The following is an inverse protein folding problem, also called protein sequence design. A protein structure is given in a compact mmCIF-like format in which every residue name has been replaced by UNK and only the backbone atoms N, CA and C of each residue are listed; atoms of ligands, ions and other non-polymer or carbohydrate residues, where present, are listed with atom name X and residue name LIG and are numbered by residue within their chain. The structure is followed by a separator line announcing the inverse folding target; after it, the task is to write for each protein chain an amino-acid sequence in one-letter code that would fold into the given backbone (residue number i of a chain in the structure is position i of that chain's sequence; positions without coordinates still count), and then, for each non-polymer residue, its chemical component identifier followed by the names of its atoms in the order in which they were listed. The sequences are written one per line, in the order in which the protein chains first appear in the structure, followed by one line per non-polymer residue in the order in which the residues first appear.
data_IF_854066861132
#
_entry.id   IF_854066861132
#
_cell.length_a   1.000
_cell.length_b   1.000
_cell.length_c   1.000
_cell.angle_alpha   90.00
_cell.angle_beta   90.00
_cell.angle_gamma   90.00
#
_symmetry.space_group_name_H-M   'P 1'
#
loop_
_entity.id
_entity.type
_entity.pdbx_description
1 polymer ?
#
# COMPACT_ATOMS: atom_id res chain seq x y z
N UNK A 1 -21.37 14.55 1.57
CA UNK A 1 -20.31 14.84 2.47
C UNK A 1 -18.75 14.66 1.55
N UNK A 2 -17.96 16.03 1.77
CA UNK A 2 -16.71 16.33 1.25
C UNK A 2 -16.16 15.78 2.36
N UNK A 3 -14.43 15.23 2.47
CA UNK A 3 -13.79 14.84 2.90
C UNK A 3 -12.14 15.00 2.73
N UNK A 4 -12.03 16.05 3.29
CA UNK A 4 -10.63 16.51 3.11
C UNK A 4 -9.63 15.59 3.88
N UNK A 5 -8.03 16.01 3.23
CA UNK A 5 -7.23 15.37 3.39
C UNK A 5 -6.60 14.09 3.77
N UNK A 6 -7.43 13.11 2.65
CA UNK A 6 -7.99 11.74 2.87
C UNK A 6 -6.31 11.27 2.12
N UNK A 7 -6.28 10.16 3.25
CA UNK A 7 -4.59 8.96 2.48
C UNK A 7 -4.99 8.61 1.69
N UNK A 8 -4.01 8.29 0.01
CA UNK A 8 -4.32 7.27 -0.32
C UNK A 8 -3.87 5.95 -0.26
N UNK A 9 -4.42 5.14 -0.43
CA UNK A 9 -4.06 3.46 0.26
C UNK A 9 -3.70 2.60 -1.09
N UNK A 10 -2.94 3.28 -1.92
CA UNK A 10 -2.54 2.51 -3.26
C UNK A 10 -1.19 2.19 -3.68
N UNK A 11 -0.28 3.32 -3.24
CA UNK A 11 1.18 3.05 -3.85
C UNK A 11 2.19 3.92 -2.47
N UNK A 12 3.69 3.49 -2.44
CA UNK A 12 4.36 4.48 -1.65
C UNK A 12 4.69 5.32 -1.84
N UNK A 13 3.96 6.85 -2.27
CA UNK A 13 3.66 8.11 -2.70
C UNK A 13 2.43 8.32 -1.30
N UNK A 14 2.00 7.46 -1.03
CA UNK A 14 1.17 7.87 0.62
C UNK A 14 0.46 9.28 0.47
N UNK A 15 -0.31 9.34 -0.61
CA UNK A 15 -0.78 11.39 -1.06
C UNK A 15 -1.86 11.20 0.53
N UNK A 16 -1.33 12.50 1.24
CA UNK A 16 -2.63 12.92 2.06
C UNK A 16 -3.35 14.03 1.52
N UNK A 17 -3.40 14.46 0.28
CA UNK A 17 -4.39 15.88 -0.17
C UNK A 17 -5.27 15.32 -0.62
N UNK A 18 -5.91 14.33 -1.02
CA UNK A 18 -6.99 13.76 -1.82
C UNK A 18 -8.17 14.26 -0.90
N UNK A 19 -9.49 14.75 -1.67
CA UNK A 19 -10.58 15.18 -1.62
C UNK A 19 -11.66 14.57 -2.05
N UNK A 20 -12.24 13.65 -1.06
CA UNK A 20 -13.53 12.54 -1.48
C UNK A 20 -14.51 12.99 -1.06
N UNK A 21 -15.58 12.58 -2.09
CA UNK A 21 -17.01 13.14 -2.30
C UNK A 21 -17.85 11.88 -1.78
N UNK A 22 -18.55 11.66 -0.53
CA UNK A 22 -19.18 10.57 -0.38
C UNK A 22 -20.70 10.89 -0.43
N UNK A 23 -21.36 10.40 -1.23
CA UNK A 23 -23.33 9.86 -1.00
C UNK A 23 -23.63 8.86 -0.96
N UNK A 24 -24.81 8.59 0.31
CA UNK A 24 -25.45 7.30 0.58
C UNK A 24 -24.44 6.31 1.05
N UNK A 25 -23.52 6.36 1.83
CA UNK A 25 -21.98 5.60 2.17
C UNK A 25 -21.29 5.53 0.93
N UNK A 26 -21.77 6.37 0.09
CA UNK A 26 -20.40 5.29 -1.22
C UNK A 26 -19.52 6.82 -1.75
N UNK A 27 -18.02 6.35 -1.97
CA UNK A 27 -17.59 7.40 -2.86
C UNK A 27 -17.75 7.66 -4.22
N UNK A 28 -17.97 8.56 -4.61
CA UNK A 28 -18.71 8.83 -6.05
C UNK A 28 -17.55 9.69 -6.38
N UNK A 29 -16.58 10.21 -6.01
CA UNK A 29 -15.39 11.28 -6.30
C UNK A 29 -14.08 11.24 -6.00
N UNK A 30 -13.10 11.68 -6.16
CA UNK A 30 -12.10 11.56 -6.03
C UNK A 30 -11.36 12.80 -6.62
N UNK A 31 -10.36 13.87 -5.78
CA UNK A 31 -10.33 15.24 -6.34
C UNK A 31 -8.57 14.87 -5.47
N UNK A 32 -7.77 15.21 -6.64
CA UNK A 32 -5.95 15.08 -6.47
C UNK A 32 -5.52 13.81 -6.58
N UNK A 33 -6.60 12.57 -6.88
CA UNK A 33 -6.09 11.42 -6.98
C UNK A 33 -5.62 10.87 -8.41
N UNK A 34 -4.53 10.26 -8.41
CA UNK A 34 -4.14 9.54 -10.26
C UNK A 34 -5.06 8.24 -10.45
N UNK A 35 -4.82 8.10 -11.42
CA UNK A 35 -5.25 6.76 -12.20
C UNK A 35 -5.71 5.73 -11.08
N UNK A 36 -4.59 5.53 -10.85
CA UNK A 36 -4.18 4.27 -9.98
C UNK A 36 -5.21 4.41 -8.09
N UNK A 37 -5.26 5.48 -7.90
CA UNK A 37 -5.69 5.88 -6.32
C UNK A 37 -7.75 6.56 -6.90
N UNK A 38 -7.89 7.18 -7.84
CA UNK A 38 -8.69 7.07 -8.37
C UNK A 38 -9.40 5.56 -8.64
N UNK A 39 -9.05 4.52 -9.51
CA UNK A 39 -9.79 2.97 -9.25
C UNK A 39 -9.67 2.62 -8.09
N UNK A 40 -8.69 2.67 -6.82
CA UNK A 40 -8.90 2.25 -5.68
C UNK A 40 -10.00 2.42 -5.21
N UNK A 41 -10.28 4.01 -5.12
CA UNK A 41 -11.78 4.71 -4.34
C UNK A 41 -12.81 4.07 -5.00
N UNK A 42 -12.90 4.29 -6.21
CA UNK A 42 -14.37 4.18 -7.11
C UNK A 42 -14.35 2.23 -7.98
N UNK A 43 -13.44 1.85 -7.36
CA UNK A 43 -13.32 0.18 -7.74
C UNK A 43 -15.36 0.00 -7.26
N UNK A 44 -15.45 -0.93 -7.71
CA UNK A 44 -17.05 -1.19 -6.98
C UNK A 44 -17.22 -3.27 -6.81
N UNK A 45 -16.34 -3.92 -7.33
CA UNK A 45 -15.31 -5.43 -7.08
C UNK A 45 -14.99 -5.08 -5.37
N UNK A 46 -16.53 -5.79 -4.60
CA UNK A 46 -16.06 -6.34 -3.61
C UNK A 46 -16.55 -7.70 -3.49
N UNK A 47 -16.44 -8.26 -2.46
CA UNK A 47 -16.40 -9.82 -1.24
C UNK A 47 -18.04 -9.28 -0.81
N UNK A 48 -18.93 -9.45 -0.81
CA UNK A 48 -19.78 -8.91 0.79
C UNK A 48 -19.49 -10.15 1.44
N UNK A 49 -19.23 -10.90 1.42
CA UNK A 49 -19.71 -12.07 2.24
C UNK A 49 -18.08 -13.47 2.35
N UNK A 50 -17.37 -13.17 3.79
CA UNK A 50 -16.64 -14.92 3.44
C UNK A 50 -17.39 -15.95 2.18
N UNK A 51 -16.50 -16.68 1.22
CA UNK A 51 -16.62 -17.85 0.72
C UNK A 51 -15.75 -18.57 0.58
N UNK A 52 -16.52 -19.94 0.44
CA UNK A 52 -15.70 -21.43 0.72
C UNK A 52 -15.75 -22.19 -0.80
N UNK A 53 -15.14 -22.68 -0.97
CA UNK A 53 -14.69 -23.63 -2.63
C UNK A 53 -15.36 -24.74 -1.74
N UNK A 54 -16.29 -25.19 -2.33
CA UNK A 54 -16.98 -26.59 -2.76
C UNK A 54 -16.66 -27.38 -3.80
N UNK A 55 -17.14 -28.95 -3.91
CA UNK A 55 -16.99 -29.71 -5.34
C UNK A 55 -18.03 -28.80 -6.21
N UNK A 56 -19.11 -28.11 -6.46
CA UNK A 56 -20.23 -27.17 -7.00
C UNK A 56 -19.20 -25.80 -7.29
N UNK A 57 -18.13 -25.20 -6.77
CA UNK A 57 -17.36 -24.23 -6.75
C UNK A 57 -17.51 -23.19 -5.53
N UNK A 58 -17.50 -22.23 -5.88
CA UNK A 58 -17.54 -21.39 -4.82
C UNK A 58 -18.68 -20.36 -3.98
N UNK A 59 -18.76 -20.77 -3.21
CA UNK A 59 -20.51 -20.28 -2.01
C UNK A 59 -20.09 -19.95 -0.77
N UNK A 60 -21.48 -18.71 -1.07
CA UNK A 60 -20.55 -17.80 0.77
C UNK A 60 -21.22 -18.81 1.63
N UNK A 61 -20.28 -18.27 2.91
CA UNK A 61 -20.77 -18.82 3.89
C UNK A 61 -20.46 -17.49 5.41
N UNK A 62 -20.70 -18.10 6.30
CA UNK A 62 -20.78 -16.95 7.61
C UNK A 62 -19.35 -16.80 7.95
N UNK A 63 -18.74 -15.69 8.53
CA UNK A 63 -18.14 -15.41 9.36
C UNK A 63 -17.47 -16.44 10.34
N UNK A 64 -18.51 -17.17 11.38
CA UNK A 64 -18.12 -17.52 12.42
C UNK A 64 -17.38 -19.06 11.58
N UNK A 65 -18.14 -19.36 10.55
CA UNK A 65 -17.51 -21.12 10.28
C UNK A 65 -16.34 -20.21 9.10
N UNK A 66 -15.99 -19.41 8.51
CA UNK A 66 -15.17 -19.12 7.91
C UNK A 66 -13.90 -19.00 8.90
N UNK A 67 -14.22 -18.54 9.95
CA UNK A 67 -12.96 -18.27 10.67
C UNK A 67 -12.51 -19.76 11.65
N UNK A 68 -13.51 -20.67 12.14
CA UNK A 68 -12.96 -22.01 12.33
C UNK A 68 -12.61 -22.38 11.37
N UNK A 69 -12.73 -22.73 10.26
CA UNK A 69 -12.36 -23.71 9.09
C UNK A 69 -10.77 -23.31 8.43
N UNK A 70 -10.67 -21.45 8.82
CA UNK A 70 -9.58 -21.10 9.31
C UNK A 70 -8.26 -21.12 9.72
N UNK A 71 -8.82 -21.79 11.30
CA UNK A 71 -8.09 -21.91 12.55
C UNK A 71 -7.88 -23.47 12.80
N UNK A 72 -8.65 -24.38 12.12
CA UNK A 72 -8.44 -25.60 12.50
C UNK A 72 -7.40 -26.17 10.74
N UNK A 73 -7.35 -25.25 10.14
CA UNK A 73 -6.58 -25.40 8.68
C UNK A 73 -5.38 -25.21 8.79
N UNK A 74 -4.63 -23.61 9.74
CA UNK A 74 -3.64 -23.26 10.11
C UNK A 74 -2.78 -24.45 11.34
N UNK A 75 -3.91 -24.54 12.25
CA UNK A 75 -3.56 -25.63 13.28
C UNK A 75 -3.03 -26.60 13.14
N UNK A 76 -3.62 -27.73 11.85
CA UNK A 76 -3.54 -28.71 11.34
C UNK A 76 -2.05 -29.12 10.48
N UNK A 77 -1.71 -27.53 10.18
CA UNK A 77 -0.41 -27.24 9.41
C UNK A 77 0.62 -27.99 9.96
N UNK A 78 1.64 -28.32 9.24
CA UNK A 78 3.29 -28.44 9.21
C UNK A 78 3.73 -27.37 10.04
N UNK A 79 3.95 -26.42 8.77
CA UNK A 79 4.55 -25.08 8.43
C UNK A 79 3.35 -24.02 7.66
N UNK A 80 3.16 -23.34 8.60
CA UNK A 80 1.77 -22.14 8.13
C UNK A 80 2.70 -21.25 7.60
N UNK A 81 2.14 -20.90 6.31
CA UNK A 81 2.94 -19.43 5.82
C UNK A 81 2.02 -18.30 5.78
N UNK A 82 1.76 -17.46 6.70
CA UNK A 82 1.18 -16.13 6.38
C UNK A 82 1.48 -14.78 5.49
N UNK A 83 1.52 -14.45 4.39
CA UNK A 83 1.58 -14.22 3.32
C UNK A 83 1.12 -12.84 2.62
N UNK A 84 1.84 -11.84 2.80
CA UNK A 84 0.91 -10.72 1.65
C UNK A 84 1.75 -9.32 2.44
N UNK A 85 0.38 -8.83 3.50
CA UNK A 85 0.38 -7.70 4.70
C UNK A 85 0.77 -5.92 4.27
N UNK A 86 1.36 -6.40 2.55
CA UNK A 86 1.71 -4.80 2.43
C UNK A 86 0.19 -3.96 2.46
N UNK A 87 -1.28 -4.47 1.78
CA UNK A 87 -1.91 -3.86 1.96
C UNK A 87 -2.74 -3.58 2.90
N UNK A 88 -2.46 -3.42 4.39
CA UNK A 88 -3.50 -3.39 5.58
C UNK A 88 -2.94 -2.37 6.51
N UNK A 89 -3.00 -1.81 7.49
CA UNK A 89 -2.85 -1.03 8.46
C UNK A 89 -1.85 -1.88 9.34
N UNK A 90 -1.34 -0.94 10.04
CA UNK A 90 -0.10 -1.78 11.24
C UNK A 90 -0.85 -2.36 12.40
N UNK A 91 -1.59 -2.18 13.08
CA UNK A 91 -2.42 -2.75 13.66
C UNK A 91 -2.61 -4.41 13.17
N UNK A 92 -3.14 -4.32 12.63
CA UNK A 92 -3.20 -5.67 11.91
C UNK A 92 -2.38 -6.57 11.31
N UNK A 93 -1.41 -5.70 10.92
CA UNK A 93 0.18 -6.74 10.97
C UNK A 93 0.73 -7.02 11.95
N UNK A 94 0.43 -6.01 13.72
CA UNK A 94 0.87 -7.07 14.62
C UNK A 94 0.26 -7.50 14.71
N UNK A 95 -0.92 -7.68 14.82
CA UNK A 95 -1.93 -9.14 15.05
C UNK A 95 -1.58 -10.19 14.71
N UNK A 96 -0.98 -10.30 12.98
CA UNK A 96 -0.65 -11.40 12.40
C UNK A 96 1.13 -11.76 12.96
N UNK A 97 1.68 -10.95 13.34
CA UNK A 97 2.68 -11.12 13.89
C UNK A 97 2.45 -12.01 14.99
N UNK A 98 1.76 -11.87 15.66
CA UNK A 98 1.45 -12.63 17.04
C UNK A 98 0.57 -13.79 16.97
N UNK A 99 -0.66 -13.85 16.06
CA UNK A 99 -1.12 -15.01 15.40
C UNK A 99 0.13 -16.21 14.57
N UNK A 100 1.26 -15.52 14.20
CA UNK A 100 2.37 -16.48 13.36
C UNK A 100 3.27 -17.58 14.17
N UNK A 101 3.57 -16.23 15.70
CA UNK A 101 4.01 -17.04 16.48
C UNK A 101 3.56 -18.13 17.48
N UNK A 102 2.25 -17.37 17.41
CA UNK A 102 1.11 -18.67 17.94
C UNK A 102 1.12 -20.13 17.38
N UNK A 103 0.90 -19.89 16.40
CA UNK A 103 0.53 -21.35 15.12
C UNK A 103 2.09 -21.89 15.12
N UNK A 104 3.20 -21.20 15.08
CA UNK A 104 4.77 -21.39 15.23
C UNK A 104 4.77 -21.46 13.48
N UNK A 105 4.25 -20.26 12.85
CA UNK A 105 4.12 -20.04 11.12
C UNK A 105 5.53 -19.24 11.00
N UNK A 106 5.53 -19.03 9.40
CA UNK A 106 6.34 -18.22 9.25
C UNK A 106 5.32 -16.78 8.72
N UNK A 107 5.85 -15.37 8.56
CA UNK A 107 5.28 -14.35 7.75
C UNK A 107 6.15 -14.21 7.32
N UNK A 108 5.91 -13.70 6.34
CA UNK A 108 6.71 -12.71 4.88
C UNK A 108 5.44 -12.22 4.05
N UNK A 109 6.10 -10.61 3.73
CA UNK A 109 5.47 -9.63 2.91
C UNK A 109 5.54 -9.40 1.44
N UNK A 110 5.10 -9.11 0.79
CA UNK A 110 5.19 -8.71 -0.84
C UNK A 110 6.66 -8.11 -0.84
N UNK A 111 7.67 -7.83 0.53
CA UNK A 111 8.82 -7.21 0.25
C UNK A 111 9.57 -8.30 -0.23
N UNK A 112 9.82 -9.28 0.18
CA UNK A 112 10.35 -10.51 -0.60
C UNK A 112 10.69 -10.95 -2.51
N UNK A 113 9.55 -10.01 -2.97
CA UNK A 113 8.95 -10.13 -4.23
C UNK A 113 9.21 -8.70 -4.90
N UNK A 114 9.43 -7.70 -3.43
CA UNK A 114 9.40 -6.11 -4.23
C UNK A 114 11.26 -5.62 -3.60
N UNK A 115 11.42 -4.75 -3.05
CA UNK A 115 12.33 -4.48 -2.28
C UNK A 115 13.33 -5.35 -0.85
N UNK A 116 13.00 -6.87 -1.02
CA UNK A 116 13.77 -7.24 -0.52
C UNK A 116 15.20 -7.27 -0.72
N UNK A 117 15.97 -7.65 -1.97
CA UNK A 117 17.00 -7.73 -2.24
C UNK A 117 17.64 -5.85 -1.64
N UNK A 118 16.96 -5.16 -1.73
CA UNK A 118 16.97 -3.42 -1.17
C UNK A 118 17.52 -4.15 0.12
N UNK A 119 16.38 -4.70 1.17
CA UNK A 119 16.61 -5.00 2.51
C UNK A 119 18.15 -5.50 2.94
N UNK A 120 18.37 -6.34 1.92
CA UNK A 120 19.74 -7.15 2.29
C UNK A 120 20.88 -6.29 2.06
N UNK A 121 20.82 -5.68 0.95
CA UNK A 121 22.12 -4.69 0.59
C UNK A 121 21.85 -3.75 2.18
N UNK A 122 20.77 -2.88 2.24
CA UNK A 122 20.57 -2.54 3.51
C UNK A 122 21.77 -2.68 4.43
N UNK A 123 21.34 -4.34 5.00
CA UNK A 123 21.82 -4.53 6.03
C UNK A 123 23.22 -4.86 6.23
N UNK A 124 24.22 -4.99 4.90
CA UNK A 124 25.59 -5.07 4.54
C UNK A 124 26.01 -3.95 4.76
N UNK A 125 25.73 -2.76 4.22
CA UNK A 125 26.03 -1.43 3.89
C UNK A 125 26.01 -0.23 3.97
N UNK A 126 24.34 -0.54 4.89
CA UNK A 126 23.48 0.75 4.98
C UNK A 126 22.68 1.27 4.36
N UNK A 127 22.23 2.51 4.70
CA UNK A 127 20.97 3.14 4.54
C UNK A 127 21.13 4.80 4.29
N UNK A 128 22.04 5.35 3.66
CA UNK A 128 22.24 6.57 3.71
C UNK A 128 20.89 7.33 3.12
N UNK A 129 19.91 7.73 3.42
CA UNK A 129 18.59 8.59 2.99
C UNK A 129 18.10 9.91 3.70
N UNK A 130 16.94 10.65 2.65
CA UNK A 130 16.32 11.68 3.47
C UNK A 130 14.84 11.85 3.14
N UNK A 131 13.98 12.77 3.76
CA UNK A 131 12.89 12.64 3.85
C UNK A 131 12.34 13.70 2.20
N UNK A 132 11.04 13.70 1.67
CA UNK A 132 10.89 13.83 0.35
C UNK A 132 10.92 15.46 0.40
N UNK A 133 10.51 15.96 1.64
CA UNK A 133 10.80 17.16 1.89
C UNK A 133 12.40 17.90 1.73
N UNK A 134 13.75 16.98 1.98
CA UNK A 134 14.43 17.77 1.84
C UNK A 134 14.51 17.53 0.22
N UNK A 135 14.25 16.39 -0.71
CA UNK A 135 14.39 16.03 -2.35
C UNK A 135 13.67 17.43 -2.64
N UNK A 136 12.04 17.89 -2.39
CA UNK A 136 11.55 18.71 -2.93
C UNK A 136 11.70 20.30 -2.95
N UNK A 137 13.08 20.57 -1.46
CA UNK A 137 13.36 21.77 -1.53
C UNK A 137 15.07 21.99 -1.97
N UNK A 138 15.59 21.05 -1.73
CA UNK A 138 17.00 21.53 -1.91
C UNK A 138 18.01 20.28 -2.95
N UNK A 139 16.93 19.67 -3.55
CA UNK A 139 18.16 18.60 -4.56
C UNK A 139 18.06 19.45 -5.79
N UNK A 140 19.07 19.68 -6.54
CA UNK A 140 19.27 19.71 -7.85
C UNK A 140 19.12 18.64 -9.00
N UNK A 141 19.79 17.63 -8.15
CA UNK A 141 19.88 16.40 -9.55
C UNK A 141 19.05 15.20 -8.83
N UNK A 142 18.23 14.46 -9.66
CA UNK A 142 17.03 13.81 -9.36
C UNK A 142 17.77 12.61 -10.51
N UNK A 143 17.91 11.51 -9.63
CA UNK A 143 17.52 10.14 -10.49
C UNK A 143 17.13 9.39 -10.16
N UNK A 144 16.10 8.92 -11.19
CA UNK A 144 15.28 7.29 -11.12
C UNK A 144 16.08 5.97 -11.86
N UNK A 145 16.72 5.37 -11.07
CA UNK A 145 17.36 4.58 -11.45
C UNK A 145 16.14 3.00 -10.91
N UNK A 146 16.24 2.48 -12.44
CA UNK A 146 15.44 1.20 -12.57
C UNK A 146 13.85 1.38 -12.05
N UNK A 147 13.45 2.63 -12.33
CA UNK A 147 11.90 2.61 -11.87
C UNK A 147 11.15 3.41 -13.23
N UNK A 148 9.97 3.30 -13.06
CA UNK A 148 9.06 4.37 -13.74
C UNK A 148 8.20 5.26 -12.98
N UNK A 149 8.61 6.15 -12.63
CA UNK A 149 7.42 6.91 -11.46
C UNK A 149 6.17 7.52 -12.21
N UNK A 150 6.05 7.33 -13.75
CA UNK A 150 4.75 8.10 -14.08
C UNK A 150 3.85 7.02 -14.02
N UNK A 151 4.02 5.38 -14.06
CA UNK A 151 3.09 4.67 -14.18
C UNK A 151 2.88 3.70 -12.98
N UNK A 152 4.34 3.63 -12.31
CA UNK A 152 4.21 3.11 -10.85
C UNK A 152 3.98 4.16 -9.60
N UNK A 153 4.09 5.48 -9.40
CA UNK A 153 3.88 6.15 -8.93
C UNK A 153 3.44 7.85 -9.12
N UNK A 154 2.17 7.89 -9.95
CA UNK A 154 1.99 8.55 -10.51
C UNK A 154 2.20 10.38 -9.89
N UNK A 155 2.57 10.65 -8.74
CA UNK A 155 2.06 11.84 -8.12
C UNK A 155 3.64 12.45 -7.33
N UNK A 156 4.28 11.39 -7.72
CA UNK A 156 6.19 11.48 -6.85
C UNK A 156 6.54 12.55 -7.75
N UNK A 157 6.42 12.70 -9.21
CA UNK A 157 7.31 13.89 -9.60
C UNK A 157 6.65 15.29 -9.26
N UNK A 158 5.38 14.91 -9.55
CA UNK A 158 4.82 16.49 -9.00
C UNK A 158 4.75 16.44 -7.62
N UNK A 159 4.50 15.74 -6.28
CA UNK A 159 4.22 16.23 -5.08
C UNK A 159 6.07 16.51 -4.50
N UNK A 160 6.54 15.91 -5.16
CA UNK A 160 8.03 15.92 -4.65
C UNK A 160 9.65 16.03 -4.96
N UNK A 161 9.47 16.14 -6.48
CA UNK A 161 10.96 16.11 -7.23
C UNK A 161 10.84 17.40 -8.31
N UNK A 162 10.79 16.48 -10.09
CA UNK A 162 10.84 17.31 -10.71
C UNK A 162 10.33 18.72 -11.11
N UNK A 163 8.55 18.34 -10.42
CA UNK A 163 7.57 19.12 -10.78
C UNK A 163 7.21 19.80 -9.56
N UNK A 164 7.86 19.75 -8.40
CA UNK A 164 7.38 19.98 -7.27
C UNK A 164 8.04 21.06 -7.00
N UNK A 165 7.45 22.50 -6.68
CA UNK A 165 8.47 23.73 -6.41
C UNK A 165 8.41 23.69 -4.58
N UNK A 166 9.64 24.33 -4.42
CA UNK A 166 10.32 24.18 -3.01
C UNK A 166 9.91 25.42 -2.37
N UNK A 167 10.78 25.62 -1.36
CA UNK A 167 10.93 26.30 -0.35
C UNK A 167 11.90 27.50 -0.89
N UNK A 168 13.13 27.01 -0.95
CA UNK A 168 14.33 27.66 -1.91
C UNK A 168 13.85 27.73 -3.44
N UNK A 169 13.60 27.12 -4.15
CA UNK A 169 13.32 26.39 -5.30
C UNK A 169 11.81 26.72 -6.32
N UNK A 170 11.35 27.95 -6.68
CA UNK A 170 10.55 28.52 -7.16
C UNK A 170 10.62 27.91 -9.17
N UNK A 171 9.43 27.24 -9.52
CA UNK A 171 9.47 26.73 -10.85
C UNK A 171 10.51 25.76 -10.84
N UNK A 172 10.24 24.86 -10.40
CA UNK A 172 10.89 23.52 -10.40
C UNK A 172 11.30 23.15 -11.27
N UNK A 173 10.37 23.06 -12.58
CA UNK A 173 10.49 22.59 -14.14
C UNK A 173 11.42 23.21 -14.81
N UNK A 174 11.65 24.44 -14.56
CA UNK A 174 13.31 25.11 -15.15
C UNK A 174 13.85 25.45 -14.79
N UNK A 175 13.77 25.72 -13.27
CA UNK A 175 15.43 25.61 -12.70
C UNK A 175 15.79 25.02 -12.17
N UNK A 176 15.57 23.77 -12.34
CA UNK A 176 16.17 22.18 -11.82
C UNK A 176 16.60 21.53 -12.66
#
# INVERSE_FOLDING_TARGET
MKIDDVVCPFCGCLCDDLSVRVENGRIIAVDNGCTLGNAKFLGKERLPAPIRRSGAGWQPIGYDEAIDYTVDMLLSADRPLLFGWSGTHGEAQCIGVHMTELIGGIIDSTTSVCHGPSILAIQEVGHPGCTLGQVKNRADLVIYWGCNPIEAHPRHMSRYTTYADGYFLENAFRNR
#
